data_IF_128168731476
#
_entry.id   IF_128168731476
#
_cell.length_a   1.000
_cell.length_b   1.000
_cell.length_c   1.000
_cell.angle_alpha   90.00
_cell.angle_beta   90.00
_cell.angle_gamma   90.00
#
_symmetry.space_group_name_H-M   'P 1'
#
loop_
_entity.id
_entity.type
_entity.pdbx_description
1 polymer ?
#
# COMPACT_ATOMS: atom_id res chain seq x y z
N UNK A 1 13.07 26.67 77.86
CA UNK A 1 13.30 26.69 76.21
C UNK A 1 13.08 25.86 75.30
N UNK A 2 12.05 25.37 74.67
CA UNK A 2 11.60 24.86 73.74
C UNK A 2 12.57 24.37 72.45
N UNK A 3 13.10 23.90 71.78
CA UNK A 3 12.86 23.74 70.36
C UNK A 3 12.25 22.07 69.77
N UNK A 4 11.38 22.15 68.85
CA UNK A 4 10.83 21.33 68.17
C UNK A 4 11.36 21.23 66.78
N UNK A 5 12.10 19.83 66.42
CA UNK A 5 13.15 20.14 65.64
C UNK A 5 11.64 18.64 64.37
N UNK A 6 11.60 20.08 63.25
CA UNK A 6 10.67 19.03 62.57
C UNK A 6 11.16 18.29 61.65
N UNK A 7 10.90 16.88 61.58
CA UNK A 7 11.28 15.74 60.68
C UNK A 7 10.45 16.09 59.54
N UNK A 8 10.55 16.17 58.45
CA UNK A 8 10.24 16.23 57.01
C UNK A 8 10.79 14.68 56.34
N UNK A 9 9.82 13.83 56.47
CA UNK A 9 9.44 12.20 55.93
C UNK A 9 9.25 12.57 54.10
N UNK A 10 10.88 12.75 53.51
CA UNK A 10 10.55 12.68 52.13
C UNK A 10 10.38 11.09 51.66
N UNK A 11 9.27 10.55 51.09
CA UNK A 11 8.61 9.45 50.38
C UNK A 11 8.98 9.26 49.13
N UNK A 12 9.91 8.47 49.07
CA UNK A 12 10.54 7.93 47.55
C UNK A 12 9.09 7.18 47.15
N UNK A 13 9.36 7.65 45.57
CA UNK A 13 7.97 7.17 44.63
C UNK A 13 9.01 6.30 44.10
N UNK A 14 8.41 4.90 43.88
CA UNK A 14 9.00 3.99 43.18
C UNK A 14 8.06 4.14 41.69
N UNK A 15 8.71 4.83 40.73
CA UNK A 15 8.19 4.65 39.49
C UNK A 15 8.29 3.48 38.46
N UNK A 16 7.80 2.18 38.96
CA UNK A 16 7.67 1.21 37.87
C UNK A 16 6.99 1.43 36.44
N UNK A 17 8.13 1.44 35.55
CA UNK A 17 8.12 1.74 34.37
C UNK A 17 7.67 0.01 33.87
N UNK A 18 6.49 0.14 34.00
CA UNK A 18 5.77 -1.29 33.05
C UNK A 18 6.65 -1.09 31.27
N UNK A 19 7.64 -1.90 30.92
CA UNK A 19 7.56 -1.92 29.80
C UNK A 19 7.05 -3.04 29.00
N UNK A 20 6.01 -2.07 28.47
CA UNK A 20 5.41 -3.24 27.34
C UNK A 20 5.92 -3.37 26.02
N UNK A 21 7.02 -4.25 26.64
CA UNK A 21 7.35 -5.80 25.46
C UNK A 21 5.97 -6.16 24.59
N UNK A 22 5.47 -5.30 23.89
CA UNK A 22 4.87 -5.64 22.77
C UNK A 22 5.26 -7.22 21.91
N UNK A 23 4.98 -8.35 22.70
CA UNK A 23 4.64 -9.45 21.94
C UNK A 23 4.33 -9.14 20.30
N UNK A 24 5.45 -9.37 19.33
CA UNK A 24 4.88 -9.12 18.43
C UNK A 24 3.79 -10.61 17.78
N UNK A 25 2.48 -9.73 17.75
CA UNK A 25 2.02 -10.44 17.42
C UNK A 25 1.26 -10.89 15.99
N UNK A 26 1.60 -12.17 14.98
CA UNK A 26 1.72 -11.98 13.76
C UNK A 26 0.11 -10.66 13.11
N UNK A 27 0.44 -10.45 12.45
CA UNK A 27 -0.60 -8.66 12.37
C UNK A 27 -1.22 -8.99 11.26
N UNK A 28 -2.32 -10.06 11.24
CA UNK A 28 -3.15 -10.29 10.22
C UNK A 28 -3.60 -9.07 9.23
N UNK A 29 -3.53 -9.04 8.56
CA UNK A 29 -3.64 -8.09 7.59
C UNK A 29 -5.43 -7.67 8.08
N UNK A 30 -5.08 -6.68 8.37
CA UNK A 30 -6.49 -5.77 9.44
C UNK A 30 -7.43 -5.40 8.15
N UNK A 31 -8.93 -5.61 8.02
CA UNK A 31 -9.52 -4.83 7.18
C UNK A 31 -9.57 -2.62 7.26
N UNK A 32 -9.44 -2.50 6.36
CA UNK A 32 -9.39 -0.62 6.54
C UNK A 32 -9.01 -0.76 5.23
N UNK A 33 -9.02 0.86 4.98
CA UNK A 33 -8.30 1.65 3.88
C UNK A 33 -6.19 1.79 4.22
N UNK A 34 -5.91 1.67 3.54
CA UNK A 34 -4.52 1.74 3.19
C UNK A 34 -4.28 2.77 2.21
N UNK A 35 -2.97 4.09 2.35
CA UNK A 35 -2.25 4.84 1.95
C UNK A 35 -1.31 3.65 1.48
N UNK A 36 -1.09 4.14 -0.39
CA UNK A 36 -0.40 3.36 -1.02
C UNK A 36 0.76 4.12 -1.65
N UNK A 37 2.35 3.35 -1.17
CA UNK A 37 3.36 4.41 -1.61
C UNK A 37 3.95 3.59 -2.62
N UNK A 38 5.09 3.96 -2.93
CA UNK A 38 6.22 2.93 -4.25
C UNK A 38 6.99 2.23 -2.99
N UNK A 39 7.11 1.40 -3.83
CA UNK A 39 8.29 0.03 -3.67
C UNK A 39 9.61 0.29 -3.01
N UNK A 40 10.48 0.29 -2.22
CA UNK A 40 12.02 0.67 -2.37
C UNK A 40 12.65 -0.02 -3.56
N UNK A 41 11.93 -0.84 -3.64
CA UNK A 41 13.06 -1.74 -4.98
C UNK A 41 12.17 -1.30 -6.02
N UNK A 42 11.06 -0.86 -6.36
CA UNK A 42 10.68 0.05 -7.49
C UNK A 42 11.59 1.12 -8.19
N UNK A 43 12.26 1.49 -7.14
CA UNK A 43 13.36 2.00 -7.78
C UNK A 43 14.54 1.67 -8.17
N UNK A 44 14.79 0.32 -8.19
CA UNK A 44 16.01 -0.36 -9.53
C UNK A 44 16.13 -0.25 -10.84
N UNK A 45 15.02 0.68 -11.14
CA UNK A 45 14.84 1.58 -12.78
C UNK A 45 13.86 2.93 -12.51
N UNK A 46 15.04 4.07 -12.22
CA UNK A 46 14.05 5.25 -12.31
C UNK A 46 13.14 5.50 -13.23
N UNK A 47 12.26 6.09 -13.18
CA UNK A 47 11.73 6.38 -11.49
C UNK A 47 11.02 5.55 -10.88
N UNK A 48 10.76 5.79 -9.60
CA UNK A 48 9.95 4.75 -8.76
C UNK A 48 8.61 4.90 -8.83
N UNK A 49 8.11 3.54 -8.74
CA UNK A 49 6.75 3.33 -8.87
C UNK A 49 5.71 2.17 -7.77
N UNK A 50 4.81 2.93 -7.94
CA UNK A 50 3.73 1.84 -7.62
C UNK A 50 3.37 0.72 -8.15
N UNK A 51 3.30 0.83 -9.93
CA UNK A 51 2.42 0.73 -10.92
C UNK A 51 3.61 0.35 -11.98
N UNK A 52 3.28 -0.01 -12.55
CA UNK A 52 3.87 -0.71 -14.08
C UNK A 52 3.54 -0.83 -15.36
N UNK A 53 3.14 -0.66 -16.19
CA UNK A 53 2.64 -1.22 -17.57
C UNK A 53 3.09 -1.16 -18.51
N UNK A 54 3.85 -1.70 -19.26
CA UNK A 54 4.69 -2.05 -20.30
C UNK A 54 3.63 -1.87 -21.56
N UNK A 55 3.63 -0.95 -22.63
CA UNK A 55 3.10 -0.65 -23.74
C UNK A 55 1.42 -0.83 -23.58
N UNK A 56 1.40 0.34 -22.54
CA UNK A 56 0.48 1.26 -22.21
C UNK A 56 0.14 1.78 -23.12
N UNK A 57 0.81 2.70 -23.95
CA UNK A 57 0.77 3.24 -25.11
C UNK A 57 1.93 2.84 -26.19
N UNK A 58 1.54 2.24 -27.32
CA UNK A 58 2.85 2.11 -28.62
C UNK A 58 3.58 4.12 -28.56
N UNK A 59 3.80 4.66 -28.31
CA UNK A 59 4.42 5.31 -28.30
C UNK A 59 5.85 5.83 -29.45
N UNK A 60 6.71 5.20 -29.28
CA UNK A 60 8.23 5.47 -30.07
C UNK A 60 7.88 4.23 -31.14
N UNK A 61 7.31 3.09 -31.43
CA UNK A 61 7.19 1.71 -31.65
C UNK A 61 8.50 0.84 -31.50
N UNK A 62 9.06 1.18 -30.07
CA UNK A 62 9.75 0.33 -29.79
C UNK A 62 9.26 -0.29 -28.00
N UNK A 63 9.74 -0.75 -27.03
CA UNK A 63 9.57 -1.06 -26.22
C UNK A 63 9.31 0.05 -25.11
N UNK A 64 7.87 0.64 -24.79
CA UNK A 64 7.49 1.78 -23.75
C UNK A 64 7.32 1.27 -22.93
N UNK A 65 8.08 1.86 -21.43
CA UNK A 65 7.44 1.79 -20.90
C UNK A 65 6.94 2.60 -20.06
N UNK A 66 5.70 2.41 -18.97
CA UNK A 66 4.82 3.20 -18.03
C UNK A 66 4.70 3.25 -16.83
N UNK A 67 5.14 3.71 -15.64
CA UNK A 67 5.22 3.82 -14.86
C UNK A 67 4.59 5.08 -13.89
N UNK A 68 4.11 4.55 -12.65
CA UNK A 68 3.06 5.59 -12.02
C UNK A 68 3.55 6.29 -10.65
N UNK A 69 3.72 6.58 -10.20
CA UNK A 69 4.59 7.53 -8.75
C UNK A 69 3.45 7.74 -8.04
N UNK A 70 3.38 6.85 -6.71
CA UNK A 70 1.92 6.79 -5.79
C UNK A 70 2.62 7.72 -4.57
N UNK A 71 3.94 8.46 -4.26
CA UNK A 71 4.63 9.57 -3.95
C UNK A 71 4.23 10.29 -4.26
N UNK A 72 4.32 10.70 -5.32
CA UNK A 72 4.20 11.97 -6.53
C UNK A 72 3.18 12.82 -5.72
N UNK A 73 3.20 14.42 -5.23
CA UNK A 73 2.35 15.16 -4.87
C UNK A 73 0.89 15.48 -5.45
N UNK A 74 1.18 14.94 -6.15
CA UNK A 74 -0.58 14.98 -7.30
C UNK A 74 -1.10 13.37 -7.16
N UNK A 75 -0.32 12.12 -6.55
CA UNK A 75 -1.12 11.26 -6.56
C UNK A 75 -1.47 11.14 -5.08
N UNK A 76 -2.59 9.97 -4.68
CA UNK A 76 -3.81 9.54 -3.81
C UNK A 76 -4.42 8.20 -4.16
N UNK A 77 -3.19 6.98 -3.93
CA UNK A 77 -3.41 5.97 -4.35
C UNK A 77 -4.09 4.92 -2.77
N UNK A 78 -4.86 4.63 -2.94
CA UNK A 78 -5.73 3.81 -1.95
C UNK A 78 -5.90 2.02 -1.98
N UNK A 79 -5.79 1.28 -0.94
CA UNK A 79 -6.45 -0.03 -1.18
C UNK A 79 -7.69 -0.34 0.30
N UNK A 80 -8.69 -0.60 0.04
CA UNK A 80 -9.92 -0.64 0.44
C UNK A 80 -9.92 -2.58 0.61
N UNK A 81 -9.65 -2.99 2.31
CA UNK A 81 -10.03 -4.28 2.37
C UNK A 81 -11.14 -4.61 2.99
N UNK A 82 -12.07 -4.80 2.62
CA UNK A 82 -13.25 -5.55 3.81
C UNK A 82 -13.31 -7.17 4.44
N UNK A 83 -12.32 -8.09 4.30
CA UNK A 83 -12.24 -8.86 4.36
C UNK A 83 -12.51 -9.88 2.99
N UNK A 84 -13.20 -9.72 1.89
CA UNK A 84 -13.08 -10.52 0.60
C UNK A 84 -13.32 -9.66 -0.41
N UNK A 85 -12.76 -8.50 -0.17
CA UNK A 85 -12.58 -7.92 -1.28
C UNK A 85 -11.28 -6.70 -1.48
N UNK A 86 -10.65 -6.78 -2.13
CA UNK A 86 -9.44 -5.77 -2.28
C UNK A 86 -9.95 -4.85 -3.60
N UNK A 87 -9.78 -3.45 -3.12
CA UNK A 87 -9.88 -2.62 -3.92
C UNK A 87 -8.62 -1.61 -4.04
N UNK A 88 -8.07 -1.79 -5.43
CA UNK A 88 -7.37 -0.75 -5.73
C UNK A 88 -7.07 0.44 -6.18
N UNK A 89 -7.50 1.82 -5.48
CA UNK A 89 -7.99 2.90 -6.57
C UNK A 89 -7.64 4.18 -6.10
N UNK A 90 -7.27 5.02 -7.09
CA UNK A 90 -6.91 6.84 -6.58
C UNK A 90 -6.21 7.68 -7.88
N UNK A 91 -5.68 8.32 -7.98
CA UNK A 91 -5.04 8.75 -8.81
C UNK A 91 -3.58 8.75 -8.18
N UNK A 92 -2.67 8.69 -9.84
CA UNK A 92 -1.43 8.42 -9.86
C UNK A 92 -1.16 9.69 -10.79
N UNK A 93 0.50 10.12 -10.60
CA UNK A 93 1.46 10.84 -11.28
C UNK A 93 1.85 10.12 -12.24
N UNK A 94 2.20 10.19 -13.50
CA UNK A 94 3.04 8.85 -14.16
C UNK A 94 3.20 9.55 -15.50
N UNK A 95 3.38 8.10 -16.47
CA UNK A 95 3.87 8.33 -18.20
C UNK A 95 4.62 7.92 -17.94
N UNK A 96 5.30 7.49 -19.71
CA UNK A 96 6.15 7.04 -20.39
C UNK A 96 7.54 7.07 -19.83
N UNK A 97 8.42 6.44 -19.39
CA UNK A 97 9.42 6.23 -18.53
C UNK A 97 10.45 6.41 -19.20
N UNK A 98 11.75 7.18 -19.04
CA UNK A 98 12.78 7.29 -20.11
C UNK A 98 13.79 7.10 -19.06
N UNK A 99 13.95 6.18 -18.15
CA UNK A 99 15.17 5.76 -16.93
C UNK A 99 15.79 6.80 -16.21
N UNK A 100 14.79 7.89 -16.19
CA UNK A 100 15.72 9.27 -15.26
C UNK A 100 14.56 9.62 -15.06
N UNK A 101 13.48 9.33 -15.21
CA UNK A 101 11.94 10.39 -15.07
C UNK A 101 10.94 10.58 -16.41
N UNK A 102 9.72 10.77 -16.69
CA UNK A 102 8.93 10.68 -17.32
C UNK A 102 9.52 11.57 -18.90
N UNK A 103 8.63 10.91 -19.98
CA UNK A 103 9.24 11.63 -20.78
C UNK A 103 8.04 13.32 -21.12
N UNK A 104 8.37 14.16 -21.65
CA UNK A 104 7.54 15.73 -21.79
C UNK A 104 6.88 15.20 -22.95
N UNK A 105 5.95 14.34 -22.92
CA UNK A 105 4.74 14.03 -24.04
C UNK A 105 3.30 14.29 -23.23
N UNK A 106 2.12 13.96 -23.91
CA UNK A 106 0.99 14.30 -23.59
C UNK A 106 0.32 12.56 -22.69
N UNK A 107 1.21 11.86 -22.89
CA UNK A 107 1.16 11.06 -21.64
C UNK A 107 1.46 10.88 -20.44
N UNK A 108 2.02 12.36 -20.66
CA UNK A 108 2.68 12.23 -18.98
C UNK A 108 1.46 13.17 -18.26
N UNK A 109 1.52 12.44 -17.41
CA UNK A 109 0.13 13.56 -16.12
C UNK A 109 -0.61 12.32 -15.36
N UNK A 110 -1.66 13.67 -14.34
CA UNK A 110 -2.25 12.31 -13.78
C UNK A 110 -3.81 11.26 -14.45
N UNK A 111 -3.18 10.40 -14.02
CA UNK A 111 -4.02 8.77 -14.03
C UNK A 111 -5.00 8.11 -13.26
N UNK A 112 -6.40 8.02 -13.14
CA UNK A 112 -7.11 7.49 -12.77
C UNK A 112 -7.03 6.22 -12.66
N UNK A 113 -7.10 5.21 -11.43
CA UNK A 113 -6.77 3.76 -11.37
C UNK A 113 -8.17 3.31 -9.99
N UNK A 114 -8.83 2.20 -10.96
CA UNK A 114 -9.77 1.28 -9.90
C UNK A 114 -9.86 0.39 -10.67
N UNK A 115 -9.01 -0.94 -9.56
CA UNK A 115 -9.11 -2.15 -9.66
C UNK A 115 -9.70 -2.52 -8.60
N UNK A 116 -10.53 -3.52 -9.04
CA UNK A 116 -11.06 -4.61 -7.46
C UNK A 116 -10.75 -5.75 -8.04
N UNK A 117 -10.21 -6.94 -6.56
CA UNK A 117 -10.63 -7.91 -6.87
C UNK A 117 -11.15 -9.00 -5.98
N UNK A 118 -12.54 -9.05 -6.54
CA UNK A 118 -13.74 -9.75 -5.68
C UNK A 118 -13.70 -11.11 -5.26
N UNK A 119 -12.88 -11.91 -6.73
CA UNK A 119 -12.69 -13.58 -6.56
C UNK A 119 -11.61 -13.74 -5.63
N UNK A 120 -11.28 -14.89 -4.77
CA UNK A 120 -10.08 -15.53 -4.61
C UNK A 120 -8.98 -15.02 -3.68
N UNK A 121 -9.78 -13.86 -3.54
CA UNK A 121 -9.39 -13.26 -2.06
C UNK A 121 -9.43 -14.17 -0.35
N UNK A 122 -8.29 -14.67 -0.33
CA UNK A 122 -7.80 -15.95 0.35
C UNK A 122 -6.85 -15.21 1.58
N UNK A 123 -7.56 -15.04 2.92
CA UNK A 123 -6.68 -15.30 4.14
C UNK A 123 -5.68 -16.02 4.22
N UNK A 124 -4.79 -16.14 4.99
CA UNK A 124 -3.66 -17.00 5.39
C UNK A 124 -3.00 -17.58 4.36
N UNK A 125 -2.56 -16.79 3.53
CA UNK A 125 -2.12 -17.52 2.05
C UNK A 125 -1.04 -17.69 2.21
N UNK A 126 -0.62 -19.21 1.57
CA UNK A 126 1.17 -19.60 2.33
C UNK A 126 1.13 -20.12 3.28
N UNK A 127 -0.19 -20.50 3.85
CA UNK A 127 0.22 -20.56 6.05
C UNK A 127 0.85 -19.60 6.48
N UNK A 128 0.82 -18.17 5.78
CA UNK A 128 1.09 -16.73 6.56
C UNK A 128 0.09 -16.20 7.17
N UNK A 129 0.53 -15.12 7.64
CA UNK A 129 -0.72 -13.86 7.83
C UNK A 129 -1.24 -12.97 6.43
N UNK A 130 -0.57 -13.20 5.49
CA UNK A 130 -1.19 -12.60 4.10
C UNK A 130 -2.36 -13.00 3.37
N UNK A 131 -2.33 -11.40 2.73
CA UNK A 131 -3.74 -11.96 1.63
C UNK A 131 -2.87 -12.71 0.52
N UNK A 132 -3.51 -13.26 -0.10
CA UNK A 132 -3.60 -14.26 -1.47
C UNK A 132 -4.64 -14.08 -2.61
N UNK A 133 -4.73 -13.58 -3.85
CA UNK A 133 -5.76 -13.92 -4.78
C UNK A 133 -5.42 -14.88 -5.66
N UNK A 134 -6.35 -16.75 -5.22
CA UNK A 134 -6.00 -17.29 -5.84
C UNK A 134 -7.20 -18.60 -5.93
N UNK A 135 -7.34 -19.09 -7.09
CA UNK A 135 -6.77 -18.35 -8.75
C UNK A 135 -7.58 -17.71 -9.17
N UNK A 136 -7.59 -16.72 -9.20
CA UNK A 136 -8.09 -15.79 -10.43
C UNK A 136 -7.09 -15.28 -11.58
N UNK A 137 -7.07 -15.62 -12.29
CA UNK A 137 -6.36 -14.32 -13.71
C UNK A 137 -7.39 -14.07 -14.88
N UNK A 138 -7.69 -13.32 -15.15
CA UNK A 138 -8.51 -12.60 -15.94
C UNK A 138 -10.08 -12.84 -15.31
N UNK A 139 -10.15 -12.85 -14.68
CA UNK A 139 -11.39 -12.82 -13.74
C UNK A 139 -11.77 -11.41 -12.97
N UNK A 140 -10.47 -10.93 -11.93
CA UNK A 140 -10.57 -9.60 -11.45
C UNK A 140 -10.42 -8.62 -12.43
N UNK A 141 -11.12 -7.24 -12.29
CA UNK A 141 -11.11 -6.38 -13.06
C UNK A 141 -10.92 -4.99 -12.63
N UNK A 142 -10.57 -3.98 -13.47
CA UNK A 142 -10.49 -2.66 -13.29
C UNK A 142 -10.57 -2.06 -14.47
N UNK A 143 -9.87 -0.57 -14.76
CA UNK A 143 -9.72 0.37 -15.34
C UNK A 143 -8.43 1.45 -14.89
N UNK A 144 -7.72 1.66 -15.71
CA UNK A 144 -6.58 2.93 -15.79
C UNK A 144 -7.37 4.01 -17.07
N UNK A 145 -7.11 5.11 -16.47
CA UNK A 145 -7.49 6.23 -17.52
C UNK A 145 -6.61 7.14 -17.17
N UNK A 146 -6.46 7.88 -18.45
CA UNK A 146 -5.05 8.72 -18.91
C UNK A 146 -5.59 10.12 -18.60
N UNK A 147 -4.37 10.98 -18.80
CA UNK A 147 -4.91 12.04 -18.61
C UNK A 147 -5.66 12.39 -19.90
N UNK A 148 -6.61 13.47 -19.69
CA UNK A 148 -7.11 14.07 -20.54
C UNK A 148 -6.86 14.15 -21.61
N UNK A 149 -6.03 15.29 -21.98
CA UNK A 149 -5.09 15.23 -23.05
C UNK A 149 -4.67 14.22 -24.01
N UNK A 150 -4.44 13.27 -23.09
CA UNK A 150 -4.53 11.46 -24.24
C UNK A 150 -5.74 11.46 -25.00
N UNK A 151 -6.95 11.97 -24.38
CA UNK A 151 -8.44 11.56 -25.28
C UNK A 151 -8.61 10.22 -25.21
N UNK A 152 -7.93 9.32 -24.10
CA UNK A 152 -8.31 7.98 -24.22
C UNK A 152 -9.63 7.53 -23.39
N UNK A 153 -10.35 6.89 -23.54
CA UNK A 153 -11.37 6.34 -22.83
C UNK A 153 -10.93 5.45 -21.75
N UNK A 154 -11.14 4.79 -20.64
CA UNK A 154 -10.47 3.92 -19.71
C UNK A 154 -10.00 2.70 -20.50
N UNK A 155 -8.96 2.18 -19.97
CA UNK A 155 -8.52 1.16 -20.70
C UNK A 155 -8.91 0.03 -19.23
N UNK A 156 -9.15 -1.01 -20.00
CA UNK A 156 -9.22 -2.44 -19.13
C UNK A 156 -8.63 -3.03 -18.81
N UNK A 157 -8.45 -3.05 -17.52
CA UNK A 157 -7.41 -3.85 -16.52
C UNK A 157 -7.66 -5.87 -16.24
N UNK A 158 -6.96 -6.08 -16.51
CA UNK A 158 -7.53 -7.70 -15.60
C UNK A 158 -6.47 -8.12 -14.84
N UNK A 159 -6.48 -8.74 -14.10
CA UNK A 159 -5.63 -9.89 -12.80
C UNK A 159 -4.97 -11.03 -13.73
N UNK A 160 -3.55 -11.34 -13.84
CA UNK A 160 -2.81 -11.96 -14.22
C UNK A 160 -1.86 -13.24 -13.28
N UNK A 161 -2.03 -14.64 -13.24
CA UNK A 161 -1.37 -15.39 -12.36
C UNK A 161 -0.97 -15.19 -13.05
N UNK A 162 0.66 -15.58 -11.83
CA UNK A 162 1.84 -16.08 -12.00
C UNK A 162 2.44 -16.75 -11.20
N UNK A 163 2.90 -18.10 -11.42
CA UNK A 163 3.59 -18.60 -10.04
C UNK A 163 2.01 -19.12 -8.74
N UNK A 164 1.02 -19.08 -9.47
CA UNK A 164 0.10 -19.62 -8.38
C UNK A 164 -1.23 -18.71 -8.00
N UNK A 165 -0.58 -17.43 -8.34
CA UNK A 165 -1.45 -16.71 -7.42
C UNK A 165 -1.36 -15.23 -8.02
N UNK A 166 -2.43 -14.22 -8.27
CA UNK A 166 -2.18 -12.99 -9.13
C UNK A 166 -1.59 -11.79 -8.34
N UNK A 167 -2.27 -11.86 -7.22
CA UNK A 167 -1.90 -10.61 -6.20
C UNK A 167 -1.67 -11.36 -4.85
N UNK A 168 -0.64 -10.59 -4.40
CA UNK A 168 -0.31 -11.11 -2.98
C UNK A 168 -0.30 -9.40 -2.08
N UNK A 169 -0.97 -9.65 -0.74
CA UNK A 169 -0.98 -8.17 0.02
C UNK A 169 -0.83 -8.74 1.21
N UNK A 170 0.65 -8.63 2.27
CA UNK A 170 1.18 -9.26 3.15
C UNK A 170 2.30 -8.19 3.65
N UNK A 171 2.79 -8.76 5.19
CA UNK A 171 3.88 -8.01 6.17
C UNK A 171 5.06 -9.05 5.88
N UNK A 172 5.93 -8.51 6.97
CA UNK A 172 7.19 -8.87 6.67
C UNK A 172 7.27 -10.43 8.08
N UNK A 173 6.16 -10.81 8.43
CA UNK A 173 6.25 -11.71 9.21
C UNK A 173 6.58 -12.58 9.02
N UNK A 174 8.20 -13.59 9.44
CA UNK A 174 8.77 -14.85 8.88
C UNK A 174 9.32 -15.13 7.38
N UNK A 175 8.95 -13.76 6.31
CA UNK A 175 9.67 -13.50 5.29
C UNK A 175 10.48 -12.14 4.88
N UNK A 176 10.81 -11.22 5.86
CA UNK A 176 11.26 -10.43 5.49
C UNK A 176 10.52 -9.18 4.68
N UNK A 177 9.25 -9.60 4.41
CA UNK A 177 8.46 -8.33 3.35
C UNK A 177 8.87 -8.83 2.48
N UNK A 178 7.94 -7.82 1.24
CA UNK A 178 8.12 -8.39 0.38
C UNK A 178 9.79 -7.48 -0.70
N UNK A 179 10.47 -8.57 -0.73
CA UNK A 179 11.90 -7.65 -1.20
C UNK A 179 12.84 -6.96 -0.19
N UNK A 180 13.23 -7.50 0.84
CA UNK A 180 13.00 -7.31 2.21
C UNK A 180 12.76 -5.43 2.80
N UNK A 181 11.59 -5.33 2.58
CA UNK A 181 10.83 -4.20 2.67
C UNK A 181 10.24 -4.82 4.20
N UNK A 182 10.48 -3.90 5.42
CA UNK A 182 10.22 -3.83 6.66
C UNK A 182 9.26 -3.59 6.79
N UNK A 183 7.45 -3.80 6.52
CA UNK A 183 6.14 -3.84 6.25
C UNK A 183 5.14 -4.13 5.55
N UNK A 184 4.13 -3.34 5.32
CA UNK A 184 3.28 -4.17 4.37
C UNK A 184 3.44 -3.70 2.94
N UNK A 185 3.46 -4.86 2.06
CA UNK A 185 4.05 -4.91 0.46
C UNK A 185 2.05 -5.21 -0.60
N UNK A 186 2.44 -5.16 -1.23
CA UNK A 186 1.10 -5.47 -2.26
C UNK A 186 2.17 -5.55 -3.63
N UNK A 187 1.62 -6.68 -4.48
CA UNK A 187 2.54 -6.99 -5.85
C UNK A 187 1.81 -7.72 -6.44
N UNK A 188 1.61 -8.14 -7.69
CA UNK A 188 0.86 -8.92 -8.72
C UNK A 188 1.16 -8.33 -9.77
N UNK A 189 0.26 -9.45 -11.02
CA UNK A 189 0.30 -9.11 -12.33
C UNK A 189 -1.04 -8.18 -13.18
N UNK A 190 -0.61 -8.03 -13.51
CA UNK A 190 -1.50 -7.17 -14.65
C UNK A 190 -1.71 -7.67 -16.10
N UNK A 191 -2.63 -7.47 -16.76
CA UNK A 191 -2.91 -7.31 -17.97
C UNK A 191 -3.70 -6.02 -18.55
N UNK A 192 -3.06 -5.04 -19.29
CA UNK A 192 -4.15 -4.02 -19.82
C UNK A 192 -4.58 -3.99 -21.44
N UNK A 193 -5.68 -3.37 -21.46
CA UNK A 193 -6.33 -3.36 -23.00
C UNK A 193 -6.93 -4.95 -23.10
N UNK A 194 -7.03 -5.59 -21.68
CA UNK A 194 -7.96 -7.29 -21.69
C UNK A 194 -9.37 -6.59 -22.29
N UNK A 195 -10.05 -7.44 -23.39
CA UNK A 195 -9.03 -8.84 -23.95
C UNK A 195 -7.90 -9.18 -24.60
N UNK A 196 -7.87 -8.23 -25.16
CA UNK A 196 -7.60 -7.46 -26.65
C UNK A 196 -5.80 -7.46 -27.08
N UNK A 197 -5.09 -7.65 -25.48
CA UNK A 197 -4.00 -7.69 -25.62
C UNK A 197 -3.37 -8.62 -25.06
N UNK A 198 -2.32 -9.26 -24.86
CA UNK A 198 -1.74 -10.33 -24.11
C UNK A 198 -1.12 -9.76 -22.65
N UNK A 199 -0.81 -11.07 -21.98
CA UNK A 199 0.09 -10.28 -20.71
C UNK A 199 1.76 -9.75 -21.04
N UNK A 200 2.10 -8.83 -20.71
CA UNK A 200 2.98 -8.28 -20.66
C UNK A 200 4.12 -7.96 -19.38
N UNK A 201 5.23 -9.46 -19.36
CA UNK A 201 5.57 -10.14 -18.30
C UNK A 201 6.35 -8.89 -17.17
N UNK A 202 6.52 -7.61 -17.25
CA UNK A 202 6.65 -7.04 -16.81
C UNK A 202 5.22 -5.95 -15.99
N UNK A 203 4.52 -6.09 -16.50
CA UNK A 203 3.24 -5.38 -15.96
C UNK A 203 2.76 -5.52 -14.42
N UNK A 204 3.15 -5.12 -13.51
CA UNK A 204 3.16 -5.36 -12.26
C UNK A 204 2.29 -4.05 -11.49
N UNK A 205 1.61 -4.75 -10.26
CA UNK A 205 1.94 -4.03 -9.13
C UNK A 205 2.83 -3.94 -7.91
N UNK A 206 3.79 -3.10 -7.73
CA UNK A 206 4.60 -3.00 -6.75
C UNK A 206 4.76 -1.95 -5.37
N UNK A 207 4.08 -1.77 -5.03
CA UNK A 207 3.75 -0.70 -3.54
C UNK A 207 4.00 -1.34 -2.32
N UNK A 208 4.35 -0.71 -1.15
CA UNK A 208 3.96 -0.71 -0.01
C UNK A 208 2.65 0.26 0.71
N UNK A 209 2.27 -0.12 1.98
CA UNK A 209 0.78 0.15 2.36
C UNK A 209 1.22 0.61 3.59
N UNK A 210 0.59 1.48 4.08
CA UNK A 210 0.50 1.90 5.63
C UNK A 210 -1.74 1.95 5.90
N UNK A 211 -1.83 1.63 7.43
CA UNK A 211 -3.03 1.67 7.53
C UNK A 211 -3.63 2.82 7.92
N UNK A 212 -4.96 3.53 7.12
CA UNK A 212 -5.28 4.69 8.11
C UNK A 212 -6.05 4.54 8.69
N UNK A 213 -5.58 5.32 10.05
CA UNK A 213 -6.08 5.03 11.43
C UNK A 213 -7.72 5.40 11.09
N UNK A 214 -8.83 4.62 11.55
CA UNK A 214 -10.68 5.09 11.65
C UNK A 214 -10.10 6.28 12.65
N UNK A 215 -11.12 7.59 12.14
CA UNK A 215 -10.91 8.67 13.32
C UNK A 215 -11.53 8.66 14.33
N UNK A 216 -11.81 7.46 14.75
CA UNK A 216 -12.53 7.23 16.18
C UNK A 216 -10.98 6.78 16.72
N UNK A 217 -10.03 6.25 16.31
CA UNK A 217 -8.92 5.30 17.16
C UNK A 217 -8.57 6.60 17.97
N UNK A 218 -8.36 7.36 17.64
CA UNK A 218 -7.35 9.16 17.91
C UNK A 218 -7.84 9.24 19.46
N UNK A 219 -9.24 9.68 18.71
CA UNK A 219 -10.00 10.29 20.23
C UNK A 219 -9.81 9.51 21.47
N UNK A 220 -10.13 8.28 21.30
CA UNK A 220 -10.15 7.26 22.38
C UNK A 220 -8.73 7.20 23.17
N UNK A 221 -8.04 7.39 22.73
CA UNK A 221 -6.23 7.49 22.83
C UNK A 221 -6.02 9.09 23.78
N UNK A 222 -6.90 10.07 23.22
CA UNK A 222 -6.29 11.22 23.82
C UNK A 222 -7.35 11.11 24.70
N UNK A 223 -8.95 10.69 25.33
CA UNK A 223 -9.77 10.55 26.22
C UNK A 223 -9.11 9.75 27.54
N UNK A 224 -8.04 8.94 27.06
CA UNK A 224 -7.38 8.22 28.35
C UNK A 224 -6.34 8.88 28.47
N UNK A 225 -5.53 9.56 27.86
CA UNK A 225 -4.63 10.33 28.49
C UNK A 225 -5.03 11.87 29.07
N UNK A 226 -6.23 12.27 28.98
CA UNK A 226 -6.64 13.08 30.05
C UNK A 226 -7.08 12.63 31.15
N UNK A 227 -7.64 11.30 31.22
CA UNK A 227 -8.26 10.87 32.25
C UNK A 227 -7.09 10.46 33.01
N UNK A 228 -6.41 9.63 32.55
CA UNK A 228 -4.91 9.24 33.47
C UNK A 228 -4.23 10.68 33.91
N UNK A 229 -4.36 11.57 33.11
CA UNK A 229 -3.53 13.30 33.91
C UNK A 229 -4.56 13.57 34.78
N UNK A 230 -5.78 13.54 34.85
CA UNK A 230 -6.73 14.24 35.87
C UNK A 230 -6.61 13.07 37.27
N UNK A 231 -6.08 11.91 37.36
CA UNK A 231 -6.26 11.00 38.26
C UNK A 231 -4.69 11.87 39.16
N UNK A 232 -3.56 12.29 38.88
CA UNK A 232 -2.44 12.82 39.39
C UNK A 232 -2.77 14.18 40.03
N UNK A 233 -3.44 14.35 40.19
CA UNK A 233 -3.92 16.33 40.91
C UNK A 233 -4.69 15.64 42.17
#
# INVERSE_FOLDING_TARGET
MNMRLARRCAGSGIVALLGLVGSASAAVISTGTYQLHNHPDGNARPPQYGLRLDELFNVTGNHDIFTFDFDHAQSNMRLDYNGSTIRIYGQSWGGRDTGSGYANDIYRGVYGIDFTYTLGVTPNFGGDDDLGVVPPSMRNFGTITAPVIVGSGPITLADKDSGGYSFRFGDENNDLGHRGFAGISGWGWLIHHFPNQPHIADSDWLFTAELIPAPGAVSVLAMGLLAAGRRRR
#
